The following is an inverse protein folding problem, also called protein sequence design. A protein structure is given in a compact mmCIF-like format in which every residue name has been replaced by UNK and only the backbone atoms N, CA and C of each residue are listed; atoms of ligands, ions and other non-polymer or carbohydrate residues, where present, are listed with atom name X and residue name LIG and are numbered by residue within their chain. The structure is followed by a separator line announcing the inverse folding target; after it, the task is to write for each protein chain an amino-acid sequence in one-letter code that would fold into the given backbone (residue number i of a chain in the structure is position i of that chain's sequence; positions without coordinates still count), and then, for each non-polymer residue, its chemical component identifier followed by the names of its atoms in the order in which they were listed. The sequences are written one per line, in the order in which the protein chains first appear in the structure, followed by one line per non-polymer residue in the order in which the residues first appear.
data_IF_863403934213
#
_entry.id   IF_863403934213
#
_cell.length_a   1.000
_cell.length_b   1.000
_cell.length_c   1.000
_cell.angle_alpha   90.00
_cell.angle_beta   90.00
_cell.angle_gamma   90.00
#
_symmetry.space_group_name_H-M   'P 1'
#
loop_
_entity.id
_entity.type
_entity.pdbx_description
1 polymer ?
#
# COMPACT_ATOMS: atom_id res chain seq x y z
N UNK A 1 14.08 27.87 28.41
CA UNK A 1 14.28 27.13 27.10
C UNK A 1 13.74 25.84 27.39
N UNK A 2 12.31 25.42 26.69
CA UNK A 2 12.07 24.40 27.04
C UNK A 2 12.51 23.31 25.77
N UNK A 3 13.71 22.34 26.29
CA UNK A 3 14.11 21.67 25.39
C UNK A 3 13.48 20.28 25.66
N UNK A 4 12.58 20.01 24.16
CA UNK A 4 12.34 18.64 24.31
C UNK A 4 12.99 17.45 23.79
N UNK A 5 12.54 16.22 24.39
CA UNK A 5 12.99 14.88 23.78
C UNK A 5 12.22 14.24 23.22
N UNK A 6 12.00 13.53 22.22
CA UNK A 6 11.27 12.50 22.20
C UNK A 6 12.03 11.21 21.93
N UNK A 7 11.52 10.11 23.09
CA UNK A 7 12.50 9.07 22.99
C UNK A 7 11.61 8.17 22.46
N UNK A 8 11.96 7.50 21.22
CA UNK A 8 11.71 6.27 20.47
C UNK A 8 11.56 4.97 20.78
N UNK A 9 10.57 4.14 20.76
CA UNK A 9 10.57 2.79 20.53
C UNK A 9 10.88 2.08 19.09
N UNK A 10 11.59 1.68 18.78
CA UNK A 10 11.68 0.74 17.56
C UNK A 10 12.63 0.03 17.47
N UNK A 11 12.77 -1.20 16.69
CA UNK A 11 13.82 -2.40 16.35
C UNK A 11 15.02 -1.60 15.68
N UNK A 12 16.11 -2.24 15.92
CA UNK A 12 17.23 -2.00 15.65
C UNK A 12 17.63 -2.83 13.74
N UNK A 13 16.55 -2.42 13.19
CA UNK A 13 16.64 -3.00 11.78
C UNK A 13 17.43 -2.08 10.90
N UNK A 14 18.77 -3.42 10.63
CA UNK A 14 19.36 -2.68 9.11
C UNK A 14 18.78 -2.27 7.99
N UNK A 15 17.45 -2.57 7.71
CA UNK A 15 17.22 -2.57 6.72
C UNK A 15 16.49 -1.16 6.18
N UNK A 16 16.44 -0.47 7.13
CA UNK A 16 15.54 1.13 7.12
C UNK A 16 16.99 2.12 7.20
N UNK A 17 17.05 2.48 6.02
CA UNK A 17 17.44 3.98 5.83
C UNK A 17 17.35 4.92 6.76
N UNK A 18 17.96 5.68 7.59
CA UNK A 18 17.15 6.27 8.46
C UNK A 18 18.08 8.37 8.27
N UNK A 19 17.38 8.97 8.12
CA UNK A 19 18.24 10.47 7.93
C UNK A 19 17.31 11.47 9.08
N UNK A 20 18.31 11.92 9.73
CA UNK A 20 17.72 12.92 10.86
C UNK A 20 18.06 14.52 10.24
N UNK A 21 16.96 15.40 10.77
CA UNK A 21 17.20 16.53 10.46
C UNK A 21 18.81 17.44 11.06
N UNK A 22 19.26 18.12 10.23
CA UNK A 22 20.30 18.93 10.55
C UNK A 22 21.00 19.37 11.53
N UNK A 23 19.70 19.92 12.92
CA UNK A 23 19.57 19.87 13.66
C UNK A 23 19.70 18.76 15.00
N UNK A 24 19.60 17.88 14.53
CA UNK A 24 19.27 16.90 15.65
C UNK A 24 20.41 15.66 15.44
N UNK A 25 20.74 15.48 16.90
CA UNK A 25 21.54 14.96 17.91
C UNK A 25 21.79 13.50 17.17
N UNK A 26 22.68 13.15 16.14
CA UNK A 26 22.54 11.85 15.68
C UNK A 26 23.26 11.00 16.35
N UNK A 27 23.91 10.96 17.22
CA UNK A 27 24.48 10.09 18.55
C UNK A 27 23.36 9.94 19.57
N UNK A 28 22.90 10.62 20.01
CA UNK A 28 21.53 10.38 20.62
C UNK A 28 20.80 9.92 20.00
N UNK A 29 20.40 10.25 19.10
CA UNK A 29 19.07 9.48 17.84
C UNK A 29 19.88 7.62 17.65
N UNK A 30 20.99 7.69 17.85
CA UNK A 30 21.50 5.99 16.86
C UNK A 30 21.63 5.25 17.95
N UNK A 31 22.32 5.87 19.22
CA UNK A 31 22.52 5.42 20.77
C UNK A 31 21.36 5.10 21.71
N UNK A 32 21.09 6.05 21.98
CA UNK A 32 19.61 6.35 22.75
C UNK A 32 18.55 5.89 22.80
N UNK A 33 18.11 6.11 20.69
CA UNK A 33 16.73 6.48 20.60
C UNK A 33 16.01 7.27 21.18
N UNK A 34 17.16 8.83 21.12
CA UNK A 34 16.52 9.99 21.70
C UNK A 34 16.44 10.94 20.49
N UNK A 35 15.22 11.40 20.02
CA UNK A 35 15.53 12.52 19.15
C UNK A 35 15.62 14.08 19.93
N UNK A 36 16.96 14.55 19.84
CA UNK A 36 16.66 15.86 20.66
C UNK A 36 17.30 16.82 19.60
N UNK A 37 17.57 17.97 19.78
CA UNK A 37 18.41 19.41 19.43
C UNK A 37 19.90 19.26 19.59
N UNK A 38 20.56 19.16 18.98
CA UNK A 38 22.41 19.57 19.26
C UNK A 38 22.57 20.36 20.29
N UNK A 39 23.49 20.46 21.07
CA UNK A 39 23.84 21.24 21.87
C UNK A 39 24.42 22.42 20.66
N UNK A 40 23.87 23.95 21.38
CA UNK A 40 23.92 25.00 20.58
C UNK A 40 23.41 24.80 19.00
N UNK A 41 22.33 24.40 18.59
CA UNK A 41 21.67 24.24 17.80
C UNK A 41 20.72 24.53 17.79
N UNK A 42 20.30 25.38 16.69
CA UNK A 42 18.92 25.96 16.69
C UNK A 42 18.04 25.35 17.08
N UNK A 43 16.64 26.03 17.86
CA UNK A 43 15.85 25.50 18.09
C UNK A 43 14.77 25.24 16.71
N UNK A 44 13.44 24.57 16.97
CA UNK A 44 12.96 23.86 16.42
C UNK A 44 11.42 25.09 15.86
N UNK A 45 11.39 25.17 15.29
CA UNK A 45 10.22 26.81 15.03
C UNK A 45 8.82 26.11 15.82
N UNK A 46 8.20 26.47 16.44
CA UNK A 46 7.06 26.53 17.56
C UNK A 46 5.69 27.20 16.16
N UNK A 47 4.87 26.42 15.74
CA UNK A 47 3.74 26.26 15.17
C UNK A 47 3.71 26.16 13.37
N UNK A 48 5.24 25.38 13.38
CA UNK A 48 5.42 24.79 12.20
C UNK A 48 5.34 23.55 12.49
N UNK A 49 5.31 22.68 10.78
CA UNK A 49 5.57 21.52 10.83
C UNK A 49 6.96 20.93 10.40
N UNK A 50 7.61 20.40 11.52
CA UNK A 50 9.24 19.95 10.69
C UNK A 50 9.56 18.19 10.99
N UNK A 51 9.53 18.05 9.77
CA UNK A 51 10.10 16.84 9.67
C UNK A 51 11.46 16.48 10.40
N UNK A 52 11.17 15.85 11.26
CA UNK A 52 12.64 15.80 12.56
C UNK A 52 13.43 14.60 12.17
N UNK A 53 13.13 13.46 11.38
CA UNK A 53 13.81 12.44 10.72
C UNK A 53 12.66 11.68 9.27
N UNK A 54 13.54 11.18 8.43
CA UNK A 54 13.29 10.31 7.82
C UNK A 54 13.49 9.13 7.28
N UNK A 55 12.80 8.00 7.07
CA UNK A 55 12.92 6.54 6.81
C UNK A 55 12.97 5.95 5.68
N UNK A 56 13.60 5.07 5.21
CA UNK A 56 13.18 4.63 3.74
C UNK A 56 13.61 2.73 4.36
N UNK A 57 12.57 1.97 4.05
CA UNK A 57 12.84 0.47 3.61
C UNK A 57 12.73 0.14 2.67
N UNK A 58 14.44 0.03 2.07
CA UNK A 58 14.70 -0.77 0.64
C UNK A 58 14.98 -2.63 1.30
N UNK A 59 14.05 -3.05 0.41
CA UNK A 59 14.65 -4.52 0.29
C UNK A 59 14.41 -5.10 -1.25
N UNK A 60 14.91 -6.29 -1.34
CA UNK A 60 14.77 -7.11 -2.15
C UNK A 60 14.03 -8.42 -1.91
N UNK A 61 13.83 -8.63 -0.35
CA UNK A 61 13.54 -9.85 -0.04
C UNK A 61 11.76 -9.87 -0.01
N UNK A 62 10.76 -10.77 -0.45
CA UNK A 62 9.63 -10.51 -0.68
C UNK A 62 9.03 -10.22 1.10
N UNK A 63 8.55 -9.05 1.82
CA UNK A 63 8.39 -8.76 2.88
C UNK A 63 6.93 -9.15 2.77
N UNK A 64 6.07 -9.75 3.63
CA UNK A 64 4.61 -9.90 4.21
C UNK A 64 3.65 -8.00 3.57
N UNK A 65 3.84 -8.21 2.12
CA UNK A 65 3.13 -7.00 2.19
C UNK A 65 1.55 -7.16 2.88
N UNK A 66 0.97 -5.75 3.62
CA UNK A 66 -0.34 -6.38 4.09
C UNK A 66 -1.32 -7.25 3.42
N UNK A 67 -1.12 -6.39 1.57
CA UNK A 67 -2.13 -7.41 0.92
C UNK A 67 -1.33 -8.08 0.08
N UNK A 68 -1.65 -9.06 -0.64
CA UNK A 68 -1.07 -9.79 -1.49
C UNK A 68 -1.89 -9.97 -2.47
N UNK A 69 -1.44 -9.43 -3.66
CA UNK A 69 -2.84 -9.37 -5.07
C UNK A 69 -2.13 -10.62 -5.74
N UNK A 70 -3.26 -11.64 -5.99
CA UNK A 70 -2.88 -12.90 -7.40
C UNK A 70 -3.90 -12.61 -8.55
N UNK A 71 -3.49 -12.88 -9.33
CA UNK A 71 -4.71 -12.95 -10.39
C UNK A 71 -4.22 -14.10 -11.79
N UNK A 72 -5.22 -15.14 -11.87
CA UNK A 72 -5.62 -15.69 -12.87
C UNK A 72 -6.46 -15.59 -14.04
N UNK A 73 -5.88 -15.17 -15.02
CA UNK A 73 -6.40 -14.64 -16.31
C UNK A 73 -6.54 -15.70 -17.32
N UNK A 74 -7.49 -16.65 -17.75
CA UNK A 74 -7.65 -17.75 -18.54
C UNK A 74 -8.07 -16.68 -19.89
N UNK A 75 -7.51 -17.12 -21.02
CA UNK A 75 -7.98 -16.97 -22.39
C UNK A 75 -8.58 -17.74 -22.74
N UNK A 76 -10.16 -17.53 -23.81
CA UNK A 76 -11.13 -18.37 -23.99
C UNK A 76 -11.38 -17.97 -25.79
N UNK A 77 -11.84 -18.45 -26.64
CA UNK A 77 -12.30 -17.92 -28.23
C UNK A 77 -12.76 -16.77 -28.35
N UNK A 78 -13.72 -16.58 -27.24
CA UNK A 78 -14.84 -15.56 -27.37
C UNK A 78 -13.95 -14.36 -26.41
N UNK A 79 -13.16 -14.27 -25.65
CA UNK A 79 -12.51 -12.87 -25.16
C UNK A 79 -11.55 -13.75 -23.79
N UNK A 80 -12.11 -13.27 -22.10
CA UNK A 80 -10.81 -13.70 -21.25
C UNK A 80 -11.83 -13.47 -20.47
N UNK A 81 -11.66 -14.68 -19.18
CA UNK A 81 -11.81 -14.78 -17.90
C UNK A 81 -11.07 -14.23 -16.89
N UNK A 82 -11.18 -13.67 -15.79
CA UNK A 82 -10.05 -13.38 -15.26
C UNK A 82 -10.57 -13.48 -13.18
N UNK A 83 -9.61 -13.49 -12.74
CA UNK A 83 -10.38 -13.98 -11.56
C UNK A 83 -9.13 -12.85 -10.32
N UNK A 84 -9.18 -12.55 -9.67
CA UNK A 84 -8.37 -11.67 -9.04
C UNK A 84 -8.79 -12.24 -7.43
N UNK A 85 -7.89 -12.33 -6.57
CA UNK A 85 -8.08 -12.39 -5.25
C UNK A 85 -6.59 -11.75 -4.60
N UNK A 86 -7.17 -11.20 -3.39
CA UNK A 86 -6.50 -10.07 -2.22
C UNK A 86 -6.81 -11.30 -1.18
N UNK A 87 -5.14 -12.02 -0.91
CA UNK A 87 -4.85 -12.04 0.58
C UNK A 87 -4.17 -11.03 1.52
N UNK A 88 -5.00 -11.06 2.80
CA UNK A 88 -5.12 -10.10 3.88
C UNK A 88 -3.79 -10.75 5.19
N UNK A 89 -2.45 -10.39 4.91
CA UNK A 89 -1.27 -10.17 5.70
C UNK A 89 -1.26 -10.33 7.05
N UNK A 90 -2.56 -10.11 7.78
CA UNK A 90 -2.99 -10.10 9.27
C UNK A 90 -1.44 -8.68 10.01
N UNK A 91 -1.91 -7.97 9.43
CA UNK A 91 -0.87 -6.77 10.26
C UNK A 91 -1.47 -5.49 10.41
N UNK A 92 -2.40 -5.21 9.71
CA UNK A 92 -2.46 -3.88 9.39
C UNK A 92 -4.55 -3.77 9.13
N UNK A 93 -5.25 -2.79 9.83
CA UNK A 93 -6.39 -2.58 9.24
C UNK A 93 -6.24 -1.41 7.69
N UNK A 94 -6.74 -2.20 6.74
CA UNK A 94 -6.76 -1.36 5.51
C UNK A 94 -8.23 -0.95 5.35
N UNK A 95 -8.31 0.81 4.64
CA UNK A 95 -9.66 1.38 4.64
C UNK A 95 -9.26 2.07 3.38
N UNK A 96 -10.77 1.90 2.93
CA UNK A 96 -10.62 2.32 1.51
C UNK A 96 -9.86 2.39 0.32
N UNK A 97 -9.74 0.67 0.58
CA UNK A 97 -8.70 -0.08 -0.74
C UNK A 97 -9.33 0.44 -1.71
N UNK A 98 -9.18 0.56 -3.22
CA UNK A 98 -9.32 0.75 -4.80
C UNK A 98 -8.52 -0.51 -5.37
N UNK A 99 -8.70 -1.44 -6.15
CA UNK A 99 -7.98 -1.64 -6.94
C UNK A 99 -8.67 -1.46 -8.15
N UNK A 100 -8.09 -0.49 -9.14
CA UNK A 100 -7.90 -0.17 -10.58
C UNK A 100 -7.54 -1.13 -11.27
N UNK A 101 -8.38 -1.94 -12.08
CA UNK A 101 -8.50 -3.20 -13.13
C UNK A 101 -8.45 -3.04 -14.50
N UNK A 102 -7.42 -2.68 -14.78
CA UNK A 102 -7.88 -2.33 -16.45
C UNK A 102 -7.85 -3.16 -17.26
N UNK A 103 -8.85 -3.23 -18.56
CA UNK A 103 -9.58 -4.40 -19.28
C UNK A 103 -9.35 -4.09 -20.79
N UNK A 104 -9.98 -4.76 -21.68
CA UNK A 104 -9.35 -4.20 -23.12
C UNK A 104 -10.65 -3.32 -23.90
N UNK A 105 -9.63 -2.82 -24.39
CA UNK A 105 -11.15 -1.62 -25.07
C UNK A 105 -12.08 -2.05 -25.95
N UNK A 106 -13.23 -1.78 -26.01
CA UNK A 106 -14.08 -1.82 -26.41
C UNK A 106 -14.22 -3.63 -26.23
N UNK A 107 -14.67 -3.61 -25.09
CA UNK A 107 -15.03 -4.96 -24.81
C UNK A 107 -16.03 -5.17 -23.53
N UNK A 108 -17.11 -5.80 -23.76
CA UNK A 108 -18.03 -5.98 -22.70
C UNK A 108 -17.93 -6.80 -21.67
N UNK A 109 -17.01 -5.39 -20.65
CA UNK A 109 -17.30 -6.61 -19.29
C UNK A 109 -18.04 -6.83 -18.43
N UNK A 110 -18.25 -8.04 -17.99
CA UNK A 110 -19.15 -8.83 -17.05
C UNK A 110 -18.62 -8.78 -15.54
N UNK A 111 -19.04 -8.61 -14.80
CA UNK A 111 -18.88 -9.36 -13.47
C UNK A 111 -19.92 -10.40 -12.54
N UNK A 112 -19.27 -11.25 -12.65
CA UNK A 112 -19.63 -12.66 -12.56
C UNK A 112 -19.81 -12.49 -10.85
N UNK A 113 -18.74 -12.59 -10.34
CA UNK A 113 -18.93 -12.62 -8.53
C UNK A 113 -17.69 -11.49 -7.93
N UNK A 114 -18.49 -11.10 -6.84
CA UNK A 114 -17.38 -10.44 -6.06
C UNK A 114 -17.89 -10.78 -4.28
N UNK A 115 -16.93 -10.90 -4.16
CA UNK A 115 -17.10 -11.75 -2.24
C UNK A 115 -17.12 -10.89 -1.27
N UNK A 116 -16.44 -9.60 -1.28
CA UNK A 116 -16.54 -8.65 -0.32
C UNK A 116 -16.34 -6.83 -1.80
N UNK A 117 -16.91 -6.03 -1.29
CA UNK A 117 -17.19 -4.55 -1.57
C UNK A 117 -18.07 -4.39 -2.86
N UNK A 118 -17.81 -3.34 -3.77
CA UNK A 118 -18.73 -2.97 -4.35
C UNK A 118 -17.80 -2.84 -6.02
N UNK A 119 -18.17 -2.26 -7.24
CA UNK A 119 -17.71 -1.75 -8.05
C UNK A 119 -18.32 -0.88 -8.87
N UNK A 120 -17.24 -0.33 -9.59
CA UNK A 120 -17.86 0.45 -10.45
C UNK A 120 -17.05 0.60 -12.13
N UNK A 121 -17.49 1.31 -13.57
CA UNK A 121 -16.98 1.03 -14.43
C UNK A 121 -16.59 2.50 -14.80
N UNK A 122 -14.95 3.07 -14.58
CA UNK A 122 -14.54 3.77 -15.73
C UNK A 122 -14.47 3.30 -17.28
N UNK A 123 -15.51 3.72 -18.24
CA UNK A 123 -15.54 3.55 -19.46
C UNK A 123 -14.18 4.31 -20.22
N UNK A 124 -14.39 5.34 -19.65
CA UNK A 124 -12.90 6.13 -20.89
C UNK A 124 -11.86 5.62 -20.42
N UNK A 125 -11.49 5.16 -19.73
CA UNK A 125 -10.16 4.67 -19.73
C UNK A 125 -10.12 3.34 -19.63
N UNK A 126 -11.63 2.43 -19.73
CA UNK A 126 -11.38 0.85 -19.44
C UNK A 126 -11.01 0.16 -18.51
N UNK A 127 -11.07 0.73 -17.23
CA UNK A 127 -10.95 0.62 -15.63
C UNK A 127 -12.29 0.15 -15.17
N UNK A 128 -11.95 -1.50 -14.68
CA UNK A 128 -13.14 -1.65 -13.59
C UNK A 128 -12.60 -1.51 -12.13
N UNK A 129 -13.17 -0.18 -11.51
CA UNK A 129 -12.79 0.02 -10.21
C UNK A 129 -13.78 -0.63 -9.08
N UNK A 130 -12.80 -1.80 -8.38
CA UNK A 130 -13.23 -2.54 -7.38
C UNK A 130 -12.39 -1.74 -5.94
N UNK A 131 -13.91 -1.10 -5.06
CA UNK A 131 -13.96 -0.53 -4.07
C UNK A 131 -14.20 -1.70 -2.67
N UNK A 132 -13.07 -1.94 -2.01
CA UNK A 132 -13.44 -2.44 -0.48
C UNK A 132 -13.19 -1.78 0.39
N UNK A 133 -14.22 -1.37 1.26
CA UNK A 133 -14.37 -0.44 2.38
C UNK A 133 -13.34 -0.72 3.42
N UNK A 134 -12.80 -2.14 4.01
CA UNK A 134 -11.94 -2.13 4.96
C UNK A 134 -11.67 -3.73 4.56
N UNK A 135 -10.42 -3.84 5.25
CA UNK A 135 -9.65 -5.11 5.41
C UNK A 135 -9.62 -5.52 6.94
N UNK A 136 -9.64 -6.76 7.28
CA UNK A 136 -9.13 -6.75 8.43
C UNK A 136 -9.58 -8.05 9.35
N UNK A 137 -8.92 -8.45 10.63
CA UNK A 137 -9.43 -10.08 11.00
C UNK A 137 -10.79 -10.57 11.23
N UNK A 138 -11.62 -9.26 10.54
CA UNK A 138 -12.95 -10.13 10.56
C UNK A 138 -13.55 -10.27 9.38
N UNK A 139 -12.47 -10.31 8.54
CA UNK A 139 -13.40 -11.13 6.99
C UNK A 139 -12.61 -12.04 6.76
N UNK A 140 -12.93 -12.88 5.60
CA UNK A 140 -12.24 -13.82 4.98
C UNK A 140 -10.75 -13.69 4.91
N UNK A 141 -9.84 -14.43 5.94
CA UNK A 141 -8.35 -14.52 4.49
C UNK A 141 -8.15 -14.06 3.39
N UNK A 142 -9.09 -13.91 2.43
CA UNK A 142 -9.12 -14.24 0.79
C UNK A 142 -10.40 -13.50 0.60
N UNK A 143 -10.56 -12.21 0.12
CA UNK A 143 -11.62 -11.86 -0.81
C UNK A 143 -11.16 -11.54 -2.51
N UNK A 144 -12.15 -11.83 -3.70
CA UNK A 144 -12.24 -12.35 -4.57
C UNK A 144 -12.99 -11.96 -5.55
N UNK A 145 -12.63 -11.49 -6.61
CA UNK A 145 -13.17 -11.00 -7.85
C UNK A 145 -13.32 -11.59 -8.92
N UNK A 146 -14.56 -12.32 -9.73
CA UNK A 146 -14.39 -12.32 -10.74
C UNK A 146 -15.13 -12.06 -12.00
N UNK A 147 -14.41 -11.52 -13.23
CA UNK A 147 -14.82 -11.04 -14.29
C UNK A 147 -14.58 -11.67 -15.30
N UNK A 148 -15.10 -11.33 -16.62
CA UNK A 148 -15.11 -11.95 -17.91
C UNK A 148 -15.59 -10.78 -18.86
N UNK A 149 -14.62 -10.30 -19.89
CA UNK A 149 -14.50 -9.64 -21.28
C UNK A 149 -14.87 -10.61 -22.12
N UNK A 150 -15.58 -10.31 -23.52
CA UNK A 150 -16.02 -10.97 -24.57
C UNK A 150 -14.80 -10.89 -25.64
N UNK A 151 -13.59 -9.92 -25.49
CA UNK A 151 -12.83 -9.66 -26.49
C UNK A 151 -11.29 -9.29 -25.47
N UNK A 152 -10.42 -9.49 -26.06
CA UNK A 152 -8.50 -8.99 -25.24
C UNK A 152 -8.26 -10.39 -25.60
N UNK A 153 -6.89 -9.89 -24.64
CA UNK A 153 -5.99 -10.95 -23.85
C UNK A 153 -5.50 -10.48 -22.94
N UNK A 154 -5.01 -11.75 -21.96
CA UNK A 154 -4.37 -11.69 -20.54
C UNK A 154 -3.77 -10.49 -20.27
N UNK A 155 -2.64 -9.94 -20.90
CA UNK A 155 -2.04 -8.65 -21.35
C UNK A 155 -2.71 -7.35 -20.60
N UNK A 156 -4.22 -7.48 -21.55
CA UNK A 156 -4.89 -6.24 -21.14
C UNK A 156 -5.37 -6.28 -19.54
N UNK A 157 -5.16 -6.76 -18.57
CA UNK A 157 -5.54 -6.88 -17.32
C UNK A 157 -4.08 -6.76 -16.39
N UNK A 158 -3.17 -5.74 -17.13
CA UNK A 158 -2.36 -5.73 -15.77
C UNK A 158 -1.50 -3.93 -16.35
N UNK A 159 -0.98 -3.44 -15.51
CA UNK A 159 -0.34 -2.33 -15.70
C UNK A 159 1.34 -3.01 -16.59
#
# INVERSE_FOLDING_TARGET
KDRFYIKLDHDNNSSFQIQTHPNIDKNEFFENRILAVKQGGKDIPANVDVGLFKWKLSSQAEYPLPLGITTWITEQIDGCEAIIECLYNQSIELNDVVLEIPYPSDSDLIVKEISFGNYSRDIKRNILVWKIPFIDDSISETIRLEISTKSGKSDNFYP
#
